data_IF_663937022646
#
_entry.id   IF_663937022646
#
_cell.length_a   1.000
_cell.length_b   1.000
_cell.length_c   1.000
_cell.angle_alpha   90.00
_cell.angle_beta   90.00
_cell.angle_gamma   90.00
#
_symmetry.space_group_name_H-M   'P 1'
#
loop_
_entity.id
_entity.type
_entity.pdbx_description
1 polymer ?
#
# COMPACT_ATOMS: atom_id res chain seq x y z
N UNK A 1 -2.86 -6.69 -0.54
CA UNK A 1 -4.42 -6.55 -0.16
C UNK A 1 -4.62 -6.18 0.92
N UNK A 2 -6.15 -5.42 1.64
CA UNK A 2 -6.48 -4.84 3.27
C UNK A 2 -6.95 -6.07 4.13
N UNK A 3 -7.49 -5.54 5.49
CA UNK A 3 -7.60 -6.60 6.10
C UNK A 3 -6.75 -6.49 7.66
N UNK A 4 -6.17 -5.46 7.84
CA UNK A 4 -5.44 -4.98 8.93
C UNK A 4 -4.13 -6.13 9.43
N UNK A 5 -3.24 -6.91 8.22
CA UNK A 5 -2.81 -7.63 8.25
C UNK A 5 -2.99 -8.74 9.28
N UNK A 6 -4.85 -9.26 9.19
CA UNK A 6 -5.42 -10.31 10.06
C UNK A 6 -6.10 -11.22 8.93
N UNK A 7 -6.82 -10.48 8.04
CA UNK A 7 -7.49 -11.45 7.42
C UNK A 7 -7.22 -11.18 5.74
N UNK A 8 -8.10 -11.71 5.21
CA UNK A 8 -8.06 -11.61 3.37
C UNK A 8 -6.85 -12.09 2.90
N UNK A 9 -6.67 -12.60 1.50
CA UNK A 9 -5.99 -13.18 0.74
C UNK A 9 -6.48 -12.25 -0.72
N UNK A 10 -5.10 -12.83 -1.72
CA UNK A 10 -5.24 -12.44 -3.27
C UNK A 10 -6.41 -12.28 -3.74
N UNK A 11 -7.29 -13.95 -3.49
CA UNK A 11 -8.61 -14.01 -4.38
C UNK A 11 -9.61 -12.89 -4.12
N UNK A 12 -9.62 -12.50 -2.97
CA UNK A 12 -10.83 -11.53 -2.82
C UNK A 12 -10.75 -10.21 -3.65
N UNK A 13 -9.51 -9.88 -4.00
CA UNK A 13 -8.85 -8.48 -4.39
C UNK A 13 -8.61 -8.88 -6.27
N UNK A 14 -8.63 -9.90 -6.53
CA UNK A 14 -8.27 -10.54 -7.72
C UNK A 14 -8.96 -10.20 -8.99
N UNK A 15 -10.24 -9.57 -8.80
CA UNK A 15 -10.80 -8.46 -9.77
C UNK A 15 -10.11 -7.39 -9.97
N UNK A 16 -9.82 -6.85 -9.07
CA UNK A 16 -9.02 -5.22 -9.29
C UNK A 16 -8.06 -5.24 -10.13
N UNK A 17 -7.22 -6.49 -10.86
CA UNK A 17 -6.45 -6.63 -11.70
C UNK A 17 -7.14 -5.82 -12.95
N UNK A 18 -8.03 -6.02 -13.41
CA UNK A 18 -8.62 -6.10 -14.84
C UNK A 18 -8.64 -4.57 -15.07
N UNK A 19 -8.48 -3.86 -14.50
CA UNK A 19 -8.09 -2.77 -15.37
C UNK A 19 -6.81 -2.07 -15.43
N UNK A 20 -6.05 -2.54 -15.00
CA UNK A 20 -4.10 -2.59 -15.51
C UNK A 20 -4.03 -3.65 -16.44
N UNK A 21 -4.53 -5.15 -16.71
CA UNK A 21 -4.64 -5.93 -17.87
C UNK A 21 -5.11 -5.75 -18.39
N UNK A 22 -5.98 -5.07 -18.86
CA UNK A 22 -6.81 -4.53 -20.13
C UNK A 22 -6.07 -3.22 -20.17
N UNK A 23 -5.33 -2.70 -19.94
CA UNK A 23 -4.05 -1.82 -20.33
C UNK A 23 -2.97 -2.28 -20.29
N UNK A 24 -2.52 -4.13 -20.96
CA UNK A 24 -1.84 -4.31 -21.67
C UNK A 24 -0.57 -4.64 -19.73
N UNK A 25 -0.36 -4.01 -19.32
CA UNK A 25 0.27 -4.43 -18.01
C UNK A 25 0.18 -5.68 -17.11
N UNK A 26 1.36 -6.50 -16.33
CA UNK A 26 0.99 -7.67 -15.96
C UNK A 26 0.88 -7.48 -14.23
N UNK A 27 0.09 -8.07 -13.69
CA UNK A 27 -0.19 -7.57 -12.40
C UNK A 27 0.00 -9.23 -11.95
N UNK A 28 0.73 -8.65 -10.40
CA UNK A 28 0.99 -9.72 -9.36
C UNK A 28 0.45 -9.15 -8.17
N UNK A 29 0.13 -10.65 -7.90
CA UNK A 29 -1.07 -10.09 -6.34
C UNK A 29 -0.70 -11.27 -5.15
N UNK A 30 0.68 -10.87 -4.92
CA UNK A 30 0.96 -11.61 -3.39
C UNK A 30 0.19 -12.35 -2.52
N UNK A 31 -0.07 -12.77 -1.75
CA UNK A 31 -0.48 -13.25 -0.35
C UNK A 31 0.70 -13.09 0.12
N UNK A 32 0.50 -13.15 2.19
CA UNK A 32 1.13 -13.11 2.67
C UNK A 32 0.79 -13.38 4.22
N UNK A 33 1.91 -13.72 5.07
CA UNK A 33 0.97 -14.57 6.49
C UNK A 33 0.74 -13.42 7.03
N UNK A 34 -0.53 -13.83 8.01
CA UNK A 34 -1.64 -12.89 8.93
C UNK A 34 -0.94 -13.00 10.08
N UNK A 35 -1.51 -11.97 10.67
CA UNK A 35 -1.34 -12.23 12.39
C UNK A 35 -2.46 -12.67 12.59
N UNK A 36 -1.85 -13.43 13.86
CA UNK A 36 -1.24 -13.22 14.58
C UNK A 36 0.11 -14.08 14.68
N UNK A 37 0.17 -14.82 13.74
CA UNK A 37 1.39 -16.36 12.94
C UNK A 37 2.55 -15.49 12.48
N UNK A 38 2.63 -14.11 12.26
CA UNK A 38 3.47 -12.82 11.52
C UNK A 38 3.33 -11.73 12.48
N UNK A 39 4.25 -11.19 12.62
CA UNK A 39 4.61 -9.41 12.96
C UNK A 39 4.54 -8.80 11.76
N UNK A 40 3.97 -7.37 11.49
CA UNK A 40 4.05 -6.64 10.76
C UNK A 40 5.34 -6.44 10.01
N UNK A 41 6.19 -6.40 10.89
CA UNK A 41 7.62 -6.46 10.28
C UNK A 41 8.16 -7.34 9.69
N UNK A 42 7.27 -8.85 10.15
CA UNK A 42 7.86 -9.75 9.22
C UNK A 42 7.10 -9.85 7.97
N UNK A 43 5.54 -9.51 7.98
CA UNK A 43 5.14 -9.37 6.62
C UNK A 43 5.73 -8.53 5.93
N UNK A 44 5.93 -7.42 6.32
CA UNK A 44 7.14 -6.18 5.57
C UNK A 44 8.22 -6.79 4.70
N UNK A 45 8.83 -7.32 5.59
CA UNK A 45 10.09 -8.54 4.77
C UNK A 45 10.05 -9.81 3.85
N UNK A 46 8.65 -10.51 4.08
CA UNK A 46 7.83 -11.25 3.40
C UNK A 46 7.85 -10.72 2.16
N UNK A 47 7.10 -9.50 1.98
CA UNK A 47 6.41 -9.11 0.42
C UNK A 47 7.80 -8.25 0.05
N UNK A 48 8.97 -8.11 0.85
CA UNK A 48 10.29 -7.44 0.32
C UNK A 48 11.34 -8.77 -0.09
N UNK A 49 11.30 -10.14 0.04
CA UNK A 49 11.50 -10.93 -0.49
C UNK A 49 10.67 -11.63 -1.73
N UNK A 50 9.90 -11.50 -1.10
CA UNK A 50 8.88 -11.66 -2.69
C UNK A 50 8.81 -11.08 -4.00
N UNK A 51 8.88 -9.49 -3.85
CA UNK A 51 8.67 -8.58 -5.14
C UNK A 51 9.84 -8.29 -6.22
N UNK A 52 11.16 -9.14 -5.60
CA UNK A 52 12.44 -9.20 -7.07
C UNK A 52 11.77 -10.56 -8.09
N UNK A 53 11.42 -11.60 -7.35
CA UNK A 53 10.58 -13.14 -8.07
C UNK A 53 9.95 -12.40 -8.97
N UNK A 54 8.97 -11.72 -8.64
CA UNK A 54 7.56 -11.06 -8.95
C UNK A 54 7.95 -10.16 -10.05
N UNK A 55 8.93 -9.19 -9.94
CA UNK A 55 9.31 -8.22 -11.18
C UNK A 55 10.22 -8.95 -11.97
N UNK A 56 11.03 -10.02 -11.85
CA UNK A 56 11.76 -10.60 -12.96
C UNK A 56 10.70 -11.32 -13.91
N UNK A 57 9.44 -11.47 -13.78
CA UNK A 57 8.70 -12.14 -14.84
C UNK A 57 8.19 -11.64 -15.83
N UNK A 58 8.89 -9.85 -15.85
CA UNK A 58 8.47 -9.00 -17.01
C UNK A 58 9.50 -7.99 -16.60
N UNK A 59 9.91 -7.36 -17.82
CA UNK A 59 10.72 -6.06 -17.91
C UNK A 59 9.97 -4.73 -17.91
N UNK A 60 10.63 -3.72 -17.75
CA UNK A 60 10.39 -2.36 -17.38
C UNK A 60 9.52 -1.76 -16.11
N UNK A 61 8.70 -0.58 -15.97
CA UNK A 61 8.96 -0.28 -14.86
C UNK A 61 7.82 -1.01 -13.62
N UNK A 62 7.80 -0.89 -12.58
CA UNK A 62 7.07 -1.64 -11.58
C UNK A 62 6.20 -0.34 -10.66
N UNK A 63 5.22 -0.59 -10.36
CA UNK A 63 4.25 0.33 -10.08
C UNK A 63 3.85 -0.99 -8.75
N UNK A 64 3.51 -0.37 -7.44
CA UNK A 64 3.05 -0.83 -6.57
C UNK A 64 1.87 -0.36 -6.22
N UNK A 65 0.12 -1.43 -6.00
CA UNK A 65 -0.44 -0.71 -5.60
C UNK A 65 -0.90 -1.46 -4.05
N UNK A 66 -2.02 -1.28 -3.64
CA UNK A 66 -2.44 -1.39 -2.14
C UNK A 66 -3.36 -0.65 -0.96
N UNK A 67 -4.03 -1.34 -1.09
CA UNK A 67 -5.35 -0.87 -0.11
C UNK A 67 -5.01 -0.89 1.55
N UNK A 68 -5.61 -0.38 2.30
CA UNK A 68 -5.37 -0.28 3.66
C UNK A 68 -4.48 -0.77 4.01
N UNK A 69 -4.22 -2.37 4.80
CA UNK A 69 -3.29 -2.19 4.99
C UNK A 69 -2.08 -3.08 3.93
N UNK A 70 -2.69 -3.18 2.99
CA UNK A 70 -1.91 -3.37 1.76
C UNK A 70 -0.80 -1.74 0.74
N UNK A 71 -2.25 -0.71 1.58
CA UNK A 71 -1.40 0.31 1.03
C UNK A 71 -0.47 0.94 2.13
N UNK A 72 0.02 0.69 3.75
CA UNK A 72 1.07 0.25 4.37
C UNK A 72 2.01 -0.44 3.62
N UNK A 73 1.50 -1.74 3.10
CA UNK A 73 2.79 -2.67 2.54
C UNK A 73 3.55 -1.46 1.35
N UNK A 74 2.76 -1.45 0.73
CA UNK A 74 3.40 -0.82 -1.01
C UNK A 74 4.12 0.66 -0.47
N UNK A 75 3.56 1.28 0.66
CA UNK A 75 4.37 2.28 1.16
C UNK A 75 5.57 2.15 1.45
N UNK A 76 5.88 1.05 2.92
CA UNK A 76 7.13 0.10 3.40
C UNK A 76 7.85 -0.18 2.29
N UNK A 77 7.50 -0.88 0.95
CA UNK A 77 8.28 -1.47 -0.05
C UNK A 77 9.09 0.03 -0.57
N UNK A 78 9.10 0.99 -0.42
CA UNK A 78 9.92 2.27 -0.44
C UNK A 78 10.60 3.15 0.63
N UNK A 79 10.52 2.45 1.54
CA UNK A 79 11.49 2.83 2.50
C UNK A 79 12.60 2.85 2.58
N UNK A 80 13.62 3.03 2.95
CA UNK A 80 15.22 3.27 2.40
C UNK A 80 15.44 1.85 3.48
N UNK A 81 15.11 1.64 4.90
CA UNK A 81 15.49 0.48 5.74
C UNK A 81 15.05 -1.42 5.37
N UNK A 82 13.95 -0.68 4.14
CA UNK A 82 13.84 -2.00 3.75
C UNK A 82 14.92 -3.17 2.92
N UNK A 83 15.27 -2.47 1.96
CA UNK A 83 16.49 -2.43 1.43
C UNK A 83 15.99 -3.63 0.49
N UNK A 84 15.22 -2.93 -0.71
CA UNK A 84 14.47 -3.81 -2.13
C UNK A 84 16.66 -3.55 -2.49
N UNK A 85 16.75 -4.58 -3.40
CA UNK A 85 17.68 -4.89 -4.20
C UNK A 85 17.86 -3.66 -5.42
N UNK A 86 19.05 -3.06 -5.43
CA UNK A 86 19.20 -1.75 -6.12
C UNK A 86 18.72 -1.49 -7.80
N UNK A 87 18.58 -2.65 -8.19
CA UNK A 87 18.19 -2.95 -9.66
C UNK A 87 16.83 -2.80 -9.39
N UNK A 88 16.16 -3.46 -8.57
CA UNK A 88 14.50 -3.36 -8.92
C UNK A 88 13.99 -1.66 -8.36
N UNK A 89 14.80 -1.55 -6.84
CA UNK A 89 14.61 0.10 -6.46
C UNK A 89 14.44 1.20 -7.54
N UNK A 90 15.59 0.66 -8.84
CA UNK A 90 15.54 2.06 -9.68
C UNK A 90 14.36 1.25 -11.05
N UNK A 91 14.00 0.67 -10.71
CA UNK A 91 12.20 -0.07 -11.71
C UNK A 91 11.24 0.74 -10.85
N UNK A 92 11.18 1.01 -9.86
CA UNK A 92 9.81 1.52 -8.94
C UNK A 92 9.74 2.69 -9.75
N UNK A 93 8.02 2.97 -10.24
CA UNK A 93 7.81 3.74 -11.23
C UNK A 93 7.01 4.97 -10.06
N UNK A 94 6.12 4.39 -9.33
CA UNK A 94 4.64 4.78 -8.78
C UNK A 94 4.15 4.40 -7.78
N UNK A 95 3.67 5.17 -6.87
CA UNK A 95 2.96 3.84 -5.44
C UNK A 95 1.68 4.43 -5.51
N UNK A 96 0.48 3.45 -5.86
CA UNK A 96 -0.65 3.81 -5.04
C UNK A 96 -1.01 3.23 -3.92
N UNK A 97 -1.54 4.26 -3.08
CA UNK A 97 -1.44 3.81 -1.44
C UNK A 97 -3.55 3.91 -1.38
N UNK A 98 -4.29 3.39 -1.41
CA UNK A 98 -5.56 3.49 -1.27
C UNK A 98 -6.07 3.52 0.10
N UNK A 99 -6.39 4.30 1.10
CA UNK A 99 -6.79 4.26 2.47
C UNK A 99 -5.64 3.99 3.30
N UNK A 100 -4.56 3.93 2.90
CA UNK A 100 -3.55 3.10 3.59
C UNK A 100 -2.74 3.75 4.95
N UNK A 101 -2.47 2.75 5.90
CA UNK A 101 -2.03 2.97 7.43
C UNK A 101 -0.73 3.90 7.04
N UNK A 102 -0.50 4.87 7.56
CA UNK A 102 1.15 5.63 7.68
C UNK A 102 1.52 5.85 8.84
N UNK A 103 0.69 5.82 9.79
CA UNK A 103 1.30 5.87 11.24
C UNK A 103 0.53 4.40 11.71
N UNK A 104 1.09 3.86 12.48
CA UNK A 104 1.09 2.27 13.33
C UNK A 104 0.39 2.73 14.60
N UNK A 105 1.04 4.05 15.48
CA UNK A 105 1.07 4.10 16.81
C UNK A 105 -0.06 4.23 17.85
N UNK A 106 -1.71 4.79 16.73
CA UNK A 106 -2.67 4.34 17.44
C UNK A 106 -3.11 3.06 17.17
N UNK A 107 -2.50 2.01 16.59
CA UNK A 107 -2.91 0.91 16.97
C UNK A 107 -2.93 0.37 18.25
N UNK A 108 -1.97 0.72 18.83
CA UNK A 108 -1.31 0.08 20.13
C UNK A 108 -2.36 0.06 21.38
N UNK A 109 -3.07 1.25 20.87
CA UNK A 109 -4.30 1.23 22.19
C UNK A 109 -5.31 0.94 21.82
N UNK A 110 -5.65 -0.13 20.15
CA UNK A 110 -6.65 -1.06 20.08
C UNK A 110 -6.67 -2.31 20.72
N UNK A 111 -7.67 -3.09 20.64
CA UNK A 111 -8.23 -4.25 20.75
C UNK A 111 -7.68 -5.18 20.05
N UNK A 112 -7.31 -4.86 18.52
CA UNK A 112 -6.65 -5.86 17.50
C UNK A 112 -5.08 -6.23 17.55
N UNK A 113 -4.45 -5.27 18.81
CA UNK A 113 -3.03 -5.42 18.59
C UNK A 113 -2.88 -6.28 19.56
N UNK A 114 -3.79 -7.18 20.46
CA UNK A 114 -3.66 -8.35 20.81
C UNK A 114 -3.19 -9.36 19.59
N UNK A 115 -3.96 -8.98 18.77
CA UNK A 115 -3.28 -10.01 17.59
C UNK A 115 -1.89 -9.34 16.71
N UNK A 116 -1.98 -8.11 16.31
CA UNK A 116 -0.97 -7.76 16.18
C UNK A 116 0.14 -7.87 16.50
N UNK A 117 0.33 -7.67 18.09
CA UNK A 117 1.47 -7.64 18.69
C UNK A 117 2.65 -6.87 18.80
N UNK A 118 1.54 -5.10 18.28
CA UNK A 118 2.58 -4.50 17.82
C UNK A 118 3.32 -3.82 19.68
N UNK A 119 4.62 -3.61 19.51
CA UNK A 119 5.21 -2.47 20.42
C UNK A 119 5.61 -1.27 19.80
N UNK A 120 5.87 -0.06 21.03
CA UNK A 120 6.01 1.25 20.37
C UNK A 120 7.51 1.35 19.34
N UNK A 121 8.57 0.28 19.59
CA UNK A 121 9.80 0.14 18.91
C UNK A 121 9.33 0.05 17.10
N UNK A 122 8.56 -1.24 17.20
CA UNK A 122 8.15 -2.13 15.63
C UNK A 122 6.95 -0.66 15.28
N UNK A 123 5.92 -0.39 15.71
CA UNK A 123 4.80 0.68 15.54
C UNK A 123 5.97 2.07 14.48
N UNK A 124 6.37 2.64 15.16
CA UNK A 124 7.47 3.28 14.56
C UNK A 124 8.29 3.31 13.21
N UNK A 125 8.85 2.11 14.10
CA UNK A 125 10.26 1.29 12.29
C UNK A 125 9.03 0.95 11.64
N UNK A 126 7.72 0.58 11.66
CA UNK A 126 7.05 0.21 10.39
C UNK A 126 5.80 1.36 10.16
N UNK A 127 6.05 2.28 10.40
CA UNK A 127 5.43 3.61 10.33
C UNK A 127 6.09 4.30 9.01
N UNK A 128 5.34 4.28 7.44
CA UNK A 128 5.97 5.11 6.78
C UNK A 128 6.11 7.09 6.91
N UNK A 129 5.56 7.22 7.82
CA UNK A 129 5.41 8.41 8.29
C UNK A 129 6.85 8.74 8.94
N UNK A 130 7.46 8.11 9.49
CA UNK A 130 8.71 8.37 10.06
C UNK A 130 9.82 8.16 9.27
N UNK A 131 9.84 7.77 7.96
CA UNK A 131 10.67 7.44 7.02
C UNK A 131 11.01 8.90 6.13
N UNK A 132 11.91 9.08 5.54
CA UNK A 132 12.29 9.64 4.09
C UNK A 132 11.14 9.26 3.11
N UNK A 133 10.77 10.30 2.71
CA UNK A 133 10.08 10.01 1.27
C UNK A 133 10.80 9.98 0.47
N UNK A 134 10.10 8.92 -0.45
CA UNK A 134 10.46 8.11 -1.57
C UNK A 134 10.92 9.25 -2.72
N UNK A 135 12.11 8.84 -3.70
CA UNK A 135 12.20 9.84 -4.96
C UNK A 135 11.12 9.28 -6.34
N UNK A 136 9.81 9.15 -6.15
CA UNK A 136 9.30 8.68 -6.82
C UNK A 136 7.82 9.40 -6.80
N UNK A 137 7.07 9.10 -7.60
CA UNK A 137 5.44 9.76 -7.27
C UNK A 137 4.60 8.50 -6.47
N UNK A 138 4.30 9.18 -5.40
CA UNK A 138 3.34 8.70 -4.55
C UNK A 138 1.91 9.21 -4.19
N UNK A 139 0.99 8.31 -5.02
CA UNK A 139 -0.21 8.67 -4.69
C UNK A 139 -0.91 7.87 -3.74
N UNK A 140 -2.28 9.36 -3.34
CA UNK A 140 -2.64 8.42 -2.12
C UNK A 140 -4.22 8.67 -2.52
N UNK A 141 -5.11 8.03 -1.98
CA UNK A 141 -6.46 8.03 -2.46
C UNK A 141 -6.95 7.24 -1.10
N UNK A 142 -8.10 8.63 -0.31
CA UNK A 142 -8.91 7.98 0.42
C UNK A 142 -10.60 8.73 0.38
N UNK A 143 -11.44 7.38 0.67
CA UNK A 143 -12.77 7.79 0.36
C UNK A 143 -13.39 9.23 1.35
N UNK A 144 -14.03 10.01 0.90
CA UNK A 144 -14.59 10.99 2.22
C UNK A 144 -15.53 10.59 2.97
N UNK A 145 -16.11 9.52 2.60
CA UNK A 145 -16.91 8.97 3.80
C UNK A 145 -16.56 7.78 4.42
N UNK A 146 -15.25 7.89 4.73
CA UNK A 146 -14.13 7.00 5.50
C UNK A 146 -14.08 7.44 6.79
N UNK A 147 -14.06 6.37 7.85
CA UNK A 147 -13.89 7.31 9.33
C UNK A 147 -12.96 8.21 9.67
N UNK A 148 -12.92 9.38 10.18
CA UNK A 148 -11.59 9.98 10.51
C UNK A 148 -10.38 9.55 10.33
N UNK A 149 -10.42 8.36 11.20
CA UNK A 149 -9.11 7.97 11.18
C UNK A 149 -8.32 7.41 9.73
N UNK A 150 -8.85 7.10 8.92
CA UNK A 150 -8.19 6.92 7.40
C UNK A 150 -7.84 8.64 6.70
N UNK A 151 -8.68 9.53 7.14
CA UNK A 151 -8.33 10.40 6.68
C UNK A 151 -7.01 11.34 7.06
N UNK A 152 -7.01 10.92 8.60
CA UNK A 152 -6.05 11.16 9.23
C UNK A 152 -4.58 10.82 8.90
N UNK A 153 -4.74 9.34 8.80
CA UNK A 153 -3.88 8.73 7.98
C UNK A 153 -3.41 9.37 6.90
N UNK A 154 -3.93 9.58 6.15
CA UNK A 154 -3.68 10.25 4.59
C UNK A 154 -3.10 11.28 5.05
N UNK A 155 -3.75 12.23 5.49
CA UNK A 155 -3.41 13.45 5.34
C UNK A 155 -1.99 13.45 6.56
N UNK A 156 -1.71 12.78 7.73
CA UNK A 156 -0.15 12.63 8.12
C UNK A 156 0.97 12.14 7.41
N UNK A 157 0.36 11.27 6.30
CA UNK A 157 1.41 10.75 5.29
C UNK A 157 1.73 12.23 4.15
N UNK A 158 0.46 12.43 3.85
CA UNK A 158 1.15 13.78 2.76
C UNK A 158 2.15 15.01 3.91
N UNK A 159 1.64 15.66 4.99
CA UNK A 159 2.39 16.20 5.67
C UNK A 159 3.89 15.69 6.19
N UNK A 160 4.03 14.60 6.10
CA UNK A 160 5.52 13.79 6.17
C UNK A 160 5.99 13.59 4.87
N UNK A 161 5.38 13.42 3.72
CA UNK A 161 5.71 13.25 2.66
C UNK A 161 5.53 14.80 1.56
N UNK A 162 6.06 15.81 1.39
CA UNK A 162 5.19 16.71 0.73
C UNK A 162 4.90 16.26 -0.83
N UNK A 163 5.68 15.70 -1.82
CA UNK A 163 5.29 15.77 -2.71
C UNK A 163 4.32 14.39 -3.09
N UNK A 164 3.79 14.17 -1.62
CA UNK A 164 2.63 13.20 -2.29
C UNK A 164 1.66 13.67 -2.53
N UNK A 165 0.50 13.25 -3.73
CA UNK A 165 -0.91 13.43 -4.43
C UNK A 165 -1.55 12.88 -3.73
N UNK A 166 -2.42 13.59 -2.90
CA UNK A 166 -3.54 13.01 -2.07
C UNK A 166 -4.52 13.48 -2.74
N UNK A 167 -5.56 12.48 -2.91
CA UNK A 167 -6.98 12.29 -3.21
C UNK A 167 -8.29 12.35 -1.85
N UNK A 168 -8.85 13.36 -1.65
CA UNK A 168 -9.64 12.75 -1.16
C UNK A 168 -11.57 12.67 -1.55
N UNK A 169 -12.07 11.22 -1.93
CA UNK A 169 -12.51 11.03 -3.15
C UNK A 169 -13.98 11.13 -2.80
N UNK A 170 -14.44 12.05 -2.77
CA UNK A 170 -16.08 12.27 -2.64
C UNK A 170 -17.10 11.33 -3.05
N UNK A 171 -17.67 10.83 -1.95
CA UNK A 171 -19.24 9.92 -1.86
C UNK A 171 -18.42 8.48 -2.37
N UNK A 172 -17.06 8.06 -1.77
CA UNK A 172 -16.22 7.29 -1.42
C UNK A 172 -16.02 6.69 0.04
N UNK A 173 -16.48 5.30 0.04
CA UNK A 173 -16.20 5.06 1.46
C UNK A 173 -15.14 3.77 1.62
N UNK A 174 -14.33 3.14 2.73
CA UNK A 174 -12.91 2.06 2.55
C UNK A 174 -13.49 1.16 1.59
N UNK A 175 -14.43 0.75 1.28
CA UNK A 175 -14.13 -0.75 0.47
C UNK A 175 -14.61 -0.09 -0.76
N UNK A 176 -15.22 0.75 -1.57
CA UNK A 176 -15.38 1.35 -2.79
C UNK A 176 -14.20 1.93 -3.66
N UNK A 177 -13.49 3.10 -2.79
CA UNK A 177 -12.69 3.63 -3.21
C UNK A 177 -11.37 2.82 -3.90
N UNK A 178 -11.46 1.47 -3.67
CA UNK A 178 -10.91 0.60 -4.68
C UNK A 178 -11.32 0.12 -5.77
N UNK A 179 -12.57 0.68 -6.41
CA UNK A 179 -13.05 -0.01 -7.19
C UNK A 179 -13.06 0.39 -8.35
N UNK A 180 -12.28 1.79 -8.95
CA UNK A 180 -11.87 2.38 -9.94
C UNK A 180 -10.46 1.81 -10.36
N UNK A 181 -9.61 0.67 -9.58
CA UNK A 181 -8.50 -0.32 -10.25
C UNK A 181 -9.14 -1.33 -11.30
N UNK A 182 -10.52 -1.26 -11.02
CA UNK A 182 -11.09 -2.71 -12.20
C UNK A 182 -11.54 -2.35 -13.17
N UNK A 183 -11.16 -0.83 -13.71
CA UNK A 183 -12.09 0.15 -14.96
C UNK A 183 -10.74 0.65 -15.43
N UNK A 184 -10.65 -0.05 -16.54
CA UNK A 184 -9.46 1.03 -17.46
C UNK A 184 -9.38 2.15 -17.78
N UNK A 185 -10.90 2.18 -18.25
CA UNK A 185 -10.74 3.95 -18.20
C UNK A 185 -11.02 4.89 -17.19
N UNK A 186 -10.72 4.48 -16.00
CA UNK A 186 -10.75 5.29 -14.80
C UNK A 186 -9.37 6.79 -14.55
N UNK A 187 -9.52 7.81 -14.50
CA UNK A 187 -8.50 8.45 -14.31
C UNK A 187 -7.31 7.99 -13.04
N UNK A 188 -8.09 7.16 -11.93
CA UNK A 188 -7.07 7.04 -11.28
C UNK A 188 -5.72 6.16 -11.86
N UNK A 189 -6.23 5.34 -12.86
CA UNK A 189 -4.86 4.26 -13.50
C UNK A 189 -4.22 5.38 -14.63
N UNK A 190 -4.80 6.67 -14.97
CA UNK A 190 -4.09 7.47 -16.22
C UNK A 190 -3.17 7.95 -14.89
N UNK A 191 -3.17 8.47 -13.85
CA UNK A 191 -2.38 9.13 -13.13
C UNK A 191 -1.26 7.81 -12.45
N UNK A 192 -1.74 6.90 -12.15
CA UNK A 192 -1.21 6.32 -11.91
C UNK A 192 -0.06 5.25 -12.52
N UNK A 193 -0.61 4.61 -13.93
CA UNK A 193 0.16 3.63 -14.93
C UNK A 193 0.54 4.63 -16.24
N UNK A 194 0.51 5.65 -15.95
CA UNK A 194 0.35 6.71 -17.15
C UNK A 194 -0.69 6.40 -18.61
N UNK A 195 -0.96 6.70 -19.23
CA UNK A 195 -2.40 6.85 -20.48
C UNK A 195 -1.85 5.53 -21.39
#
# INVERSE_FOLDING_TARGET
HGGFWRMGDRALWSHLAAGALARGHAVALPSYPLCPEARIAGITRSIARALPAMAAEVDGPVHLAGHSAGGHLALRMACPDVGLPGHLAARLAAILALSPLADLAPLLEMPMNADLRLDPAEARAESPVHHPAPDLPVLVEVGAEERPAFLDQALWLADAWPDTHLTIAAGRHHFDVIAPLSDPASPMLDRFLGP
#
